data_IF_862193823527
#
_entry.id   IF_862193823527
#
_cell.length_a   1.000
_cell.length_b   1.000
_cell.length_c   1.000
_cell.angle_alpha   90.00
_cell.angle_beta   90.00
_cell.angle_gamma   90.00
#
_symmetry.space_group_name_H-M   'P 1'
#
loop_
_entity.id
_entity.type
_entity.pdbx_description
1 polymer ?
#
# COMPACT_ATOMS: atom_id res chain seq x y z
N UNK A 1 -40.05 84.44 13.29
CA UNK A 1 -39.97 84.67 12.04
C UNK A 1 -38.51 83.82 11.58
N UNK A 2 -38.52 83.20 10.51
CA UNK A 2 -37.24 82.55 9.86
C UNK A 2 -35.90 82.94 10.54
N UNK A 3 -34.51 81.78 10.28
CA UNK A 3 -34.01 80.56 9.62
C UNK A 3 -33.22 80.70 10.46
N UNK A 4 -32.51 79.21 10.73
CA UNK A 4 -31.21 78.54 10.40
C UNK A 4 -30.13 79.46 9.97
N UNK A 5 -28.78 79.00 10.44
CA UNK A 5 -28.00 77.75 10.89
C UNK A 5 -26.49 78.04 11.44
N UNK A 6 -25.95 76.80 11.95
CA UNK A 6 -24.92 75.94 11.61
C UNK A 6 -24.03 77.41 13.14
N UNK A 7 -23.17 75.75 13.95
CA UNK A 7 -21.99 76.21 14.27
C UNK A 7 -21.81 75.02 15.48
N UNK A 8 -20.94 73.52 14.91
CA UNK A 8 -20.73 72.87 16.25
C UNK A 8 -20.62 71.29 15.88
N UNK A 9 -19.65 70.76 16.09
CA UNK A 9 -19.73 69.44 15.17
C UNK A 9 -20.31 68.01 16.51
N UNK A 10 -20.46 66.76 15.56
CA UNK A 10 -21.17 65.65 16.11
C UNK A 10 -20.39 64.83 16.86
N UNK A 11 -20.92 64.40 17.94
CA UNK A 11 -19.85 63.64 18.98
C UNK A 11 -20.84 62.35 19.48
N UNK A 12 -21.47 61.42 18.00
CA UNK A 12 -22.39 60.24 18.13
C UNK A 12 -22.07 59.51 16.91
N UNK A 13 -21.69 58.29 17.35
CA UNK A 13 -21.46 56.99 15.89
C UNK A 13 -20.09 56.80 15.77
N UNK A 14 -19.31 56.84 16.86
CA UNK A 14 -18.19 55.88 16.97
C UNK A 14 -17.93 54.85 17.49
N UNK A 15 -19.06 54.11 18.21
CA UNK A 15 -19.03 53.45 19.23
C UNK A 15 -19.08 51.86 19.18
N UNK A 16 -20.07 51.74 18.08
CA UNK A 16 -20.93 50.04 17.55
C UNK A 16 -20.29 49.42 16.18
N UNK A 17 -19.16 49.71 15.86
CA UNK A 17 -18.60 49.25 14.73
C UNK A 17 -17.33 48.29 15.00
N UNK A 18 -16.88 48.49 16.25
CA UNK A 18 -15.42 48.04 16.43
C UNK A 18 -15.79 46.69 17.87
N UNK A 19 -16.80 46.81 18.25
CA UNK A 19 -17.03 45.72 19.45
C UNK A 19 -18.00 44.36 19.42
N UNK A 20 -17.45 44.01 16.91
CA UNK A 20 -18.24 42.89 16.72
C UNK A 20 -17.24 41.83 16.36
N UNK A 21 -16.12 42.15 16.04
CA UNK A 21 -14.80 41.91 14.96
C UNK A 21 -13.58 41.55 16.17
N UNK A 22 -14.00 41.27 17.25
CA UNK A 22 -13.24 40.98 18.95
C UNK A 22 -13.46 39.81 19.85
N UNK A 23 -14.45 39.04 19.74
CA UNK A 23 -14.80 37.78 19.98
C UNK A 23 -14.90 36.53 19.47
N UNK A 24 -14.53 36.22 18.81
CA UNK A 24 -14.98 34.65 18.32
C UNK A 24 -14.29 33.72 19.66
N UNK A 25 -15.45 33.09 20.06
CA UNK A 25 -15.35 31.83 20.99
C UNK A 25 -13.84 31.34 20.03
N UNK A 26 -13.12 30.60 20.88
CA UNK A 26 -12.32 29.18 19.93
C UNK A 26 -13.17 28.35 19.16
N UNK A 27 -12.34 28.85 17.57
CA UNK A 27 -12.90 27.61 17.04
C UNK A 27 -11.63 26.44 17.06
N UNK A 28 -12.37 25.14 17.08
CA UNK A 28 -11.61 23.89 17.15
C UNK A 28 -10.76 24.12 16.23
N UNK A 29 -9.49 24.20 16.90
CA UNK A 29 -8.32 23.82 15.87
C UNK A 29 -8.12 22.45 15.49
N UNK A 30 -8.83 22.43 14.10
CA UNK A 30 -8.59 21.28 12.97
C UNK A 30 -7.52 20.58 13.40
N UNK A 31 -7.25 19.28 14.08
CA UNK A 31 -6.40 18.01 13.90
C UNK A 31 -6.15 17.82 12.42
N UNK A 32 -6.15 18.49 11.72
CA UNK A 32 -5.21 17.96 10.41
C UNK A 32 -3.68 18.63 9.97
N UNK A 33 -2.81 18.23 10.85
CA UNK A 33 -1.55 17.88 10.65
C UNK A 33 -1.26 16.76 10.95
N UNK A 34 -1.09 15.69 10.78
CA UNK A 34 -0.76 14.47 10.98
C UNK A 34 -0.11 14.28 9.09
N UNK A 35 0.47 15.19 8.71
CA UNK A 35 1.03 14.73 7.43
C UNK A 35 1.11 13.28 6.89
N UNK A 36 0.17 13.05 5.70
CA UNK A 36 0.66 11.46 5.41
C UNK A 36 2.29 11.82 5.14
N UNK A 37 3.24 11.69 5.85
CA UNK A 37 4.27 11.37 5.83
C UNK A 37 4.92 9.54 5.58
N UNK A 38 5.26 9.54 4.21
CA UNK A 38 5.85 7.84 3.70
C UNK A 38 4.35 7.34 3.44
N UNK A 39 4.49 7.20 2.04
CA UNK A 39 3.90 5.22 1.41
C UNK A 39 3.91 4.41 2.67
N UNK A 40 3.05 3.64 3.04
CA UNK A 40 3.01 2.68 3.63
C UNK A 40 4.38 1.94 3.17
N UNK A 41 5.41 1.67 3.88
CA UNK A 41 6.86 1.41 3.73
C UNK A 41 6.41 -0.03 3.42
N UNK A 42 6.55 -0.87 2.07
CA UNK A 42 7.16 -1.97 2.43
C UNK A 42 7.66 -2.54 3.43
N UNK A 43 7.69 -3.51 4.96
CA UNK A 43 8.33 -3.74 5.48
C UNK A 43 9.42 -4.18 5.16
N UNK A 44 10.57 -3.22 5.45
CA UNK A 44 11.98 -3.43 4.76
C UNK A 44 12.60 -3.73 6.24
N UNK A 45 12.84 -4.98 6.34
CA UNK A 45 13.34 -5.57 7.72
C UNK A 45 14.74 -4.70 7.82
N UNK A 46 15.11 -5.24 9.01
CA UNK A 46 16.78 -4.23 9.53
C UNK A 46 17.37 -4.94 8.41
N UNK A 47 18.60 -3.95 7.76
CA UNK A 47 19.60 -4.73 6.84
C UNK A 47 20.72 -4.78 7.73
N UNK A 48 20.80 -6.21 7.44
CA UNK A 48 21.96 -6.53 8.10
C UNK A 48 22.93 -6.77 7.12
N UNK A 49 23.75 -6.21 7.17
CA UNK A 49 25.44 -5.75 6.23
C UNK A 49 25.99 -6.99 5.98
N UNK A 50 25.53 -8.03 5.17
CA UNK A 50 26.35 -9.25 4.85
C UNK A 50 26.55 -8.94 3.29
N UNK A 51 27.78 -8.50 2.51
CA UNK A 51 28.46 -8.53 1.07
C UNK A 51 28.16 -10.06 1.03
N UNK A 52 28.13 -10.68 0.38
CA UNK A 52 28.25 -11.52 -0.63
C UNK A 52 27.58 -12.36 -1.77
N UNK A 53 27.89 -12.07 -2.92
CA UNK A 53 27.09 -12.76 -3.89
C UNK A 53 26.66 -14.65 -4.01
N UNK A 54 25.70 -15.14 -4.98
CA UNK A 54 25.21 -16.63 -4.17
C UNK A 54 23.88 -16.60 -5.29
N UNK A 55 23.39 -16.93 -6.53
CA UNK A 55 22.28 -17.10 -6.86
C UNK A 55 22.59 -18.98 -6.07
N UNK A 56 22.03 -18.72 -5.10
CA UNK A 56 21.32 -20.30 -4.41
C UNK A 56 19.83 -20.26 -4.83
N UNK A 57 20.20 -21.41 -5.59
CA UNK A 57 18.72 -22.28 -5.95
C UNK A 57 18.13 -22.05 -4.26
N UNK A 58 17.31 -21.41 -3.75
CA UNK A 58 17.21 -22.30 -2.29
C UNK A 58 15.72 -23.36 -2.67
N UNK A 59 16.25 -24.37 -2.97
CA UNK A 59 15.06 -25.46 -2.98
C UNK A 59 13.93 -25.28 -1.83
N UNK A 60 12.77 -25.41 -2.10
CA UNK A 60 11.82 -24.91 -1.03
C UNK A 60 11.70 -25.92 0.12
N UNK A 61 11.66 -25.22 1.21
CA UNK A 61 12.30 -25.94 2.44
C UNK A 61 10.76 -26.58 2.67
N UNK A 62 10.08 -27.70 2.58
CA UNK A 62 9.09 -28.31 2.77
C UNK A 62 9.13 -28.30 4.29
N UNK A 63 7.93 -28.37 5.23
CA UNK A 63 7.80 -28.56 6.73
C UNK A 63 6.64 -29.01 6.71
N UNK A 64 6.38 -29.96 7.74
CA UNK A 64 5.46 -30.80 8.04
C UNK A 64 5.03 -29.71 9.36
N UNK A 65 3.73 -29.90 9.72
CA UNK A 65 2.83 -28.99 10.76
C UNK A 65 2.15 -29.26 11.30
N UNK A 66 1.29 -29.08 12.43
CA UNK A 66 0.04 -29.34 12.83
C UNK A 66 -0.65 -28.25 13.61
N UNK A 67 -1.04 -27.27 12.78
CA UNK A 67 -2.25 -26.59 13.30
C UNK A 67 -2.84 -27.02 15.22
N UNK A 68 -2.97 -25.65 15.48
CA UNK A 68 -3.39 -26.06 17.30
C UNK A 68 -4.93 -26.38 16.98
N UNK A 69 -5.43 -25.88 15.50
CA UNK A 69 -6.88 -27.01 15.28
C UNK A 69 -6.77 -27.87 14.77
N UNK A 70 -5.80 -28.57 14.94
CA UNK A 70 -5.50 -30.45 14.63
C UNK A 70 -5.35 -30.50 13.03
N UNK A 71 -5.07 -29.15 12.16
CA UNK A 71 -5.34 -29.40 10.57
C UNK A 71 -3.73 -29.87 10.19
N UNK A 72 -3.78 -31.19 9.92
CA UNK A 72 -1.85 -31.00 8.86
C UNK A 72 -1.54 -29.84 8.02
N UNK A 73 -0.36 -29.25 8.69
CA UNK A 73 -0.16 -28.58 7.51
C UNK A 73 0.75 -28.74 6.59
N UNK A 74 1.10 -28.88 5.30
CA UNK A 74 2.45 -28.94 4.64
C UNK A 74 2.78 -27.64 3.77
N UNK A 75 3.54 -26.84 4.92
CA UNK A 75 4.48 -25.91 4.89
C UNK A 75 5.64 -25.56 3.96
N UNK A 76 5.62 -24.67 2.80
CA UNK A 76 6.19 -24.22 1.67
C UNK A 76 6.86 -23.41 1.97
N UNK A 77 8.32 -23.25 2.37
CA UNK A 77 8.95 -21.74 2.79
C UNK A 77 10.07 -21.83 1.40
N UNK A 78 9.47 -19.99 0.91
CA UNK A 78 10.19 -19.87 -0.12
C UNK A 78 10.75 -18.66 0.34
N UNK A 79 11.92 -18.47 -0.50
CA UNK A 79 12.10 -17.22 -0.26
C UNK A 79 11.60 -15.88 -0.61
N UNK A 80 11.91 -15.19 -0.15
CA UNK A 80 11.05 -13.42 -0.66
C UNK A 80 11.52 -13.03 -1.70
N UNK A 81 10.88 -12.73 -2.90
CA UNK A 81 11.22 -12.37 -4.14
C UNK A 81 11.03 -10.97 -3.91
N UNK A 82 12.51 -10.08 -3.45
CA UNK A 82 12.17 -8.76 -3.83
C UNK A 82 12.94 -8.52 -5.20
N UNK A 83 12.14 -6.56 -4.81
CA UNK A 83 12.63 -5.76 -5.95
C UNK A 83 13.77 -5.13 -5.95
N UNK A 84 14.70 -5.66 -7.08
CA UNK A 84 16.21 -5.52 -7.71
C UNK A 84 16.66 -4.36 -6.99
N UNK A 85 17.50 -4.66 -6.64
CA UNK A 85 18.27 -3.26 -5.54
C UNK A 85 18.97 -2.27 -7.14
N UNK A 86 18.44 -1.46 -6.77
CA UNK A 86 19.67 -0.17 -7.79
C UNK A 86 21.37 -0.67 -7.82
N UNK A 87 22.19 0.23 -8.65
CA UNK A 87 21.49 0.74 -10.00
C UNK A 87 20.68 -0.36 -11.15
N UNK A 88 19.33 0.14 -11.40
CA UNK A 88 18.23 -0.47 -11.76
C UNK A 88 18.80 -0.50 -13.56
N UNK A 89 19.40 0.54 -14.51
CA UNK A 89 20.09 -0.09 -15.79
C UNK A 89 20.72 -1.00 -15.68
N UNK A 90 22.14 -1.33 -15.22
CA UNK A 90 22.72 -2.46 -15.54
C UNK A 90 21.82 -3.99 -15.34
N UNK A 91 20.81 -4.14 -14.89
CA UNK A 91 19.84 -5.23 -14.78
C UNK A 91 18.84 -5.28 -15.69
N UNK A 92 18.71 -3.92 -16.30
CA UNK A 92 17.49 -4.17 -17.82
C UNK A 92 17.25 -4.86 -18.67
N UNK A 93 18.86 -4.99 -19.21
CA UNK A 93 18.93 -6.31 -20.41
C UNK A 93 18.38 -7.43 -20.03
N UNK A 94 18.93 -8.12 -18.79
CA UNK A 94 18.98 -9.74 -18.57
C UNK A 94 17.30 -10.18 -17.88
N UNK A 95 16.86 -9.27 -17.14
CA UNK A 95 15.40 -9.02 -16.95
C UNK A 95 14.30 -9.05 -18.05
N UNK A 96 14.57 -8.27 -19.06
CA UNK A 96 14.10 -8.03 -20.20
C UNK A 96 13.95 -9.39 -21.05
N UNK A 97 15.15 -9.97 -20.85
CA UNK A 97 15.19 -10.92 -22.12
C UNK A 97 14.99 -12.27 -20.86
N UNK A 98 14.63 -12.43 -19.91
CA UNK A 98 14.22 -13.38 -18.97
C UNK A 98 12.53 -13.26 -18.84
N UNK A 99 11.74 -12.42 -18.88
CA UNK A 99 10.90 -11.89 -19.04
C UNK A 99 10.17 -12.23 -20.34
N UNK A 100 10.95 -12.03 -21.69
CA UNK A 100 10.24 -12.12 -23.09
C UNK A 100 10.47 -13.68 -23.35
N UNK A 101 11.21 -14.55 -22.71
CA UNK A 101 10.94 -16.08 -22.23
C UNK A 101 9.60 -16.25 -21.70
N UNK A 102 8.99 -15.48 -21.12
CA UNK A 102 7.85 -15.84 -20.15
C UNK A 102 8.17 -16.26 -18.73
N UNK A 103 9.38 -15.82 -18.54
CA UNK A 103 9.50 -16.51 -17.02
C UNK A 103 8.77 -15.21 -15.81
N UNK A 104 8.05 -15.78 -15.21
CA UNK A 104 7.61 -15.08 -14.12
C UNK A 104 7.66 -13.96 -13.00
N UNK A 105 8.78 -14.84 -12.89
CA UNK A 105 9.96 -13.93 -11.59
C UNK A 105 10.76 -13.05 -12.10
N UNK A 106 11.03 -13.20 -13.65
CA UNK A 106 11.60 -11.98 -13.90
C UNK A 106 10.71 -11.22 -14.48
N UNK A 107 9.40 -11.11 -14.98
CA UNK A 107 8.40 -10.51 -15.37
C UNK A 107 8.13 -9.68 -13.85
N UNK A 108 7.76 -10.18 -12.94
CA UNK A 108 7.78 -9.72 -11.39
C UNK A 108 8.76 -8.62 -11.15
N UNK A 109 10.13 -8.83 -10.52
CA UNK A 109 11.05 -8.16 -10.59
C UNK A 109 11.19 -6.97 -11.75
N UNK A 110 11.39 -7.55 -12.92
CA UNK A 110 11.16 -6.12 -14.35
C UNK A 110 9.83 -5.42 -13.69
N UNK A 111 8.86 -5.54 -13.76
CA UNK A 111 7.30 -4.82 -13.47
C UNK A 111 7.75 -4.00 -12.09
N UNK A 112 8.55 -4.76 -11.16
CA UNK A 112 8.59 -3.92 -9.30
C UNK A 112 9.65 -2.98 -9.90
N UNK A 113 10.97 -3.25 -10.59
CA UNK A 113 11.87 -2.39 -10.94
C UNK A 113 11.47 -1.20 -11.61
N UNK A 114 10.73 -1.44 -12.93
CA UNK A 114 10.24 -0.34 -13.56
C UNK A 114 9.10 0.50 -13.03
N UNK A 115 8.22 0.36 -11.76
CA UNK A 115 7.32 0.99 -11.45
C UNK A 115 8.21 1.83 -10.06
N UNK A 116 9.15 1.81 -9.59
CA UNK A 116 10.52 2.32 -8.83
C UNK A 116 10.79 3.64 -10.11
N UNK A 117 11.00 3.58 -11.17
CA UNK A 117 11.28 4.61 -12.29
C UNK A 117 9.71 5.50 -12.64
N UNK A 118 8.83 4.99 -12.41
CA UNK A 118 7.78 5.65 -13.16
C UNK A 118 7.25 7.31 -12.98
N UNK A 119 7.86 7.68 -12.14
CA UNK A 119 7.66 9.06 -11.14
C UNK A 119 8.93 9.67 -11.70
N UNK A 120 10.08 9.49 -11.70
CA UNK A 120 11.14 9.67 -11.85
C UNK A 120 11.49 10.66 -13.37
N UNK A 121 12.34 11.98 -13.32
CA UNK A 121 12.50 12.38 -14.61
C UNK A 121 12.96 11.76 -15.12
N UNK A 122 12.89 12.34 -16.94
CA UNK A 122 13.60 11.36 -18.12
C UNK A 122 14.80 12.01 -18.45
N UNK A 123 15.44 13.06 -18.37
CA UNK A 123 16.62 13.87 -18.15
C UNK A 123 16.76 15.22 -17.28
N UNK A 124 18.38 15.64 -16.94
CA UNK A 124 18.64 16.37 -16.48
C UNK A 124 17.74 18.17 -16.38
N UNK A 125 17.09 18.32 -17.49
CA UNK A 125 16.43 19.18 -17.58
C UNK A 125 15.17 19.01 -16.96
N UNK A 126 14.41 17.85 -17.16
CA UNK A 126 12.88 17.75 -16.00
C UNK A 126 13.28 17.32 -14.70
N UNK A 127 14.39 16.89 -13.96
CA UNK A 127 14.97 16.77 -12.94
C UNK A 127 14.86 18.40 -12.19
N UNK A 128 16.08 19.31 -12.81
CA UNK A 128 16.30 20.69 -12.55
C UNK A 128 14.65 21.33 -12.24
N UNK A 129 14.41 21.22 -13.29
CA UNK A 129 12.63 21.59 -13.44
C UNK A 129 11.80 20.96 -11.97
N UNK A 130 11.55 20.10 -11.79
CA UNK A 130 11.18 18.89 -10.81
C UNK A 130 11.45 19.68 -9.46
N UNK A 131 13.10 19.84 -9.52
CA UNK A 131 13.50 20.70 -8.10
C UNK A 131 13.07 22.14 -7.78
N UNK A 132 13.01 22.67 -9.07
CA UNK A 132 12.81 24.28 -8.83
C UNK A 132 10.96 24.10 -8.54
N UNK A 133 10.49 22.94 -8.96
CA UNK A 133 9.04 22.87 -8.30
C UNK A 133 8.19 22.81 -7.16
N UNK A 134 9.28 21.64 -6.62
CA UNK A 134 9.74 21.47 -5.08
C UNK A 134 9.59 22.78 -4.40
N UNK A 135 10.62 23.40 -4.29
CA UNK A 135 10.94 24.49 -3.44
C UNK A 135 10.23 25.78 -3.58
N UNK A 136 9.45 25.96 -4.79
CA UNK A 136 8.74 27.05 -5.06
C UNK A 136 7.20 27.00 -4.62
N UNK A 137 6.64 25.56 -4.79
CA UNK A 137 4.99 24.94 -4.60
C UNK A 137 5.21 24.34 -2.77
N UNK A 138 6.07 23.85 -2.71
CA UNK A 138 6.08 22.85 -1.43
C UNK A 138 4.97 21.75 -1.61
N UNK A 139 5.39 21.21 -2.99
CA UNK A 139 4.20 20.26 -3.89
C UNK A 139 5.57 19.26 -4.45
N UNK A 140 4.69 17.79 -4.47
CA UNK A 140 5.29 16.98 -5.62
C UNK A 140 4.39 16.07 -5.75
N UNK A 141 3.60 15.82 -7.19
CA UNK A 141 2.87 14.87 -7.34
C UNK A 141 1.99 15.07 -6.56
N UNK A 142 1.02 16.31 -6.42
CA UNK A 142 -0.06 16.42 -5.84
C UNK A 142 -0.02 16.43 -4.84
N UNK A 143 0.90 16.32 -4.06
CA UNK A 143 1.03 16.19 -2.28
C UNK A 143 2.15 17.28 -1.46
N UNK A 144 1.43 17.84 -0.37
CA UNK A 144 2.26 18.68 0.25
C UNK A 144 3.85 17.82 0.84
N UNK A 145 4.55 19.00 0.36
CA UNK A 145 5.88 18.22 1.12
C UNK A 145 6.39 19.37 1.96
N UNK A 146 6.53 18.91 3.08
CA UNK A 146 6.85 19.22 4.33
C UNK A 146 8.54 19.98 4.28
N UNK A 147 9.53 19.27 3.94
CA UNK A 147 10.73 19.46 3.60
C UNK A 147 11.39 18.90 2.45
N UNK A 148 11.71 20.35 1.63
CA UNK A 148 11.66 20.28 -0.01
C UNK A 148 13.49 19.70 0.19
N UNK A 149 14.03 19.81 1.24
CA UNK A 149 15.47 19.34 1.07
C UNK A 149 15.97 18.05 0.76
N UNK A 150 14.70 17.06 2.15
CA UNK A 150 14.96 16.22 1.74
C UNK A 150 14.14 15.93 0.21
N UNK A 151 12.96 15.93 0.33
CA UNK A 151 12.88 15.31 -1.09
C UNK A 151 13.30 15.68 -2.55
N UNK A 152 14.21 16.95 -2.68
CA UNK A 152 15.38 17.05 -3.37
C UNK A 152 15.91 15.57 -3.23
N UNK A 153 16.79 15.44 -2.22
CA UNK A 153 17.73 14.46 -1.91
C UNK A 153 17.04 13.21 -2.52
N UNK A 154 15.97 12.88 -2.09
CA UNK A 154 15.44 11.62 -2.45
C UNK A 154 14.55 11.30 -4.25
N UNK A 155 14.69 12.45 -4.33
CA UNK A 155 14.67 12.59 -6.09
C UNK A 155 15.92 12.72 -7.07
N UNK A 156 16.58 13.30 -6.45
CA UNK A 156 18.05 12.88 -7.20
C UNK A 156 18.64 11.34 -7.00
N UNK A 157 18.49 10.73 -5.81
CA UNK A 157 18.61 9.01 -5.42
C UNK A 157 17.92 8.37 -6.53
N UNK A 158 16.67 8.78 -6.98
CA UNK A 158 15.67 8.02 -7.44
C UNK A 158 16.11 8.18 -8.95
N UNK A 159 16.48 9.70 -9.18
CA UNK A 159 17.53 9.79 -10.25
C UNK A 159 18.38 8.76 -10.89
N UNK A 160 19.59 9.26 -10.00
CA UNK A 160 20.96 8.09 -9.97
C UNK A 160 20.26 6.79 -10.18
N UNK A 161 19.45 6.09 -9.40
CA UNK A 161 18.88 4.79 -9.22
C UNK A 161 18.21 4.39 -10.71
N UNK A 162 17.54 4.90 -10.88
CA UNK A 162 17.03 4.80 -12.25
C UNK A 162 18.05 4.94 -13.97
N UNK A 163 19.44 5.81 -13.45
CA UNK A 163 19.72 5.88 -14.44
C UNK A 163 20.20 4.70 -15.75
N UNK A 164 20.15 4.77 -16.93
CA UNK A 164 19.97 3.49 -17.69
C UNK A 164 18.76 2.97 -17.94
N UNK A 165 17.71 3.30 -17.23
CA UNK A 165 16.30 2.85 -17.16
C UNK A 165 15.71 3.77 -18.35
N UNK A 166 15.25 3.40 -19.19
CA UNK A 166 14.43 4.23 -20.58
C UNK A 166 13.25 4.40 -20.04
N UNK A 167 12.65 6.23 -19.69
CA UNK A 167 11.30 6.82 -19.45
C UNK A 167 10.28 5.86 -20.25
N UNK A 168 10.15 5.60 -21.50
CA UNK A 168 9.46 5.12 -22.08
C UNK A 168 9.12 3.35 -21.91
N UNK A 169 9.87 2.80 -21.34
CA UNK A 169 9.71 1.72 -20.77
C UNK A 169 8.66 1.24 -19.47
N UNK A 170 8.86 2.39 -18.54
CA UNK A 170 8.64 2.41 -17.30
C UNK A 170 7.30 2.31 -17.41
N UNK A 171 5.95 2.44 -17.86
CA UNK A 171 4.87 2.64 -18.34
C UNK A 171 4.36 0.64 -18.39
N UNK A 172 5.37 0.24 -18.19
CA UNK A 172 5.10 -1.14 -18.70
C UNK A 172 5.11 -1.77 -18.04
N UNK A 173 4.92 -1.37 -16.76
CA UNK A 173 5.08 -2.00 -14.95
C UNK A 173 4.14 -2.91 -14.97
N UNK A 174 3.27 -2.33 -15.00
CA UNK A 174 1.78 -2.86 -14.47
C UNK A 174 1.19 -4.40 -15.54
N UNK A 175 1.83 -4.28 -16.83
CA UNK A 175 1.53 -5.25 -17.73
C UNK A 175 2.36 -6.41 -17.63
N UNK A 176 3.72 -6.66 -16.86
CA UNK A 176 4.38 -7.22 -16.56
C UNK A 176 3.78 -7.98 -15.58
N UNK A 177 3.43 -7.32 -13.74
CA UNK A 177 3.15 -7.37 -12.97
C UNK A 177 2.23 -8.77 -13.21
N UNK A 178 0.93 -8.21 -13.84
CA UNK A 178 -0.49 -8.84 -13.94
C UNK A 178 -0.27 -9.95 -14.94
N UNK A 179 0.97 -9.96 -15.85
CA UNK A 179 1.32 -11.27 -16.92
C UNK A 179 1.74 -12.30 -16.24
N UNK A 180 2.84 -11.88 -15.01
CA UNK A 180 3.29 -12.58 -13.90
C UNK A 180 2.07 -13.73 -12.50
N UNK A 181 1.13 -12.43 -12.46
CA UNK A 181 -0.12 -13.27 -11.52
C UNK A 181 -0.59 -13.94 -12.42
N UNK A 182 -1.20 -13.73 -13.33
CA UNK A 182 -2.21 -14.55 -14.50
C UNK A 182 -1.56 -15.90 -14.50
N UNK A 183 -0.22 -16.07 -14.60
CA UNK A 183 0.66 -17.53 -14.50
C UNK A 183 1.09 -17.92 -13.02
N UNK A 184 0.27 -17.56 -11.85
CA UNK A 184 0.08 -17.89 -10.63
C UNK A 184 1.68 -17.33 -9.86
N UNK A 185 2.19 -16.56 -10.34
CA UNK A 185 3.06 -16.20 -9.45
C UNK A 185 2.13 -15.30 -7.71
N UNK A 186 2.37 -15.90 -6.90
CA UNK A 186 1.78 -15.40 -5.51
C UNK A 186 1.86 -14.30 -5.04
N UNK A 187 3.49 -13.88 -5.39
CA UNK A 187 3.98 -12.39 -5.04
C UNK A 187 3.45 -11.37 -5.40
N UNK A 188 3.27 -11.50 -7.22
CA UNK A 188 2.37 -10.71 -8.04
C UNK A 188 0.70 -10.95 -7.88
N UNK A 189 0.86 -12.40 -7.66
CA UNK A 189 -1.00 -11.99 -7.03
C UNK A 189 -1.51 -11.14 -6.11
N UNK A 190 -0.69 -11.22 -5.03
CA UNK A 190 -0.74 -10.17 -3.73
C UNK A 190 -0.67 -8.76 -4.05
N UNK A 191 1.15 -8.50 -4.81
CA UNK A 191 1.02 -7.06 -4.78
C UNK A 191 0.65 -6.36 -5.73
N UNK A 192 -0.10 -6.91 -7.10
CA UNK A 192 -0.55 -5.94 -7.83
C UNK A 192 -1.27 -4.54 -7.82
N UNK A 193 -1.96 -4.81 -5.91
CA UNK A 193 -3.14 -3.85 -5.80
C UNK A 193 -2.00 -2.29 -5.61
N UNK A 194 -1.27 -2.97 -4.89
CA UNK A 194 -0.17 -1.80 -4.61
C UNK A 194 0.61 -0.93 -6.16
N UNK A 195 0.49 -1.66 -6.94
CA UNK A 195 0.73 -1.40 -8.24
C UNK A 195 -0.22 -0.65 -9.33
N UNK A 196 -0.67 0.37 -8.95
CA UNK A 196 -1.71 1.50 -9.06
C UNK A 196 -1.52 2.05 -11.01
N UNK A 197 -2.20 1.99 -11.63
CA UNK A 197 -1.62 2.69 -13.11
C UNK A 197 -1.64 4.12 -12.67
N UNK A 198 -0.81 5.28 -13.54
CA UNK A 198 -0.93 6.48 -13.43
C UNK A 198 -2.12 6.82 -13.98
N UNK A 199 -3.09 7.44 -13.17
CA UNK A 199 -3.95 8.33 -13.58
C UNK A 199 -4.53 8.84 -12.06
N UNK A 200 -5.72 9.86 -12.82
CA UNK A 200 -6.12 10.89 -11.56
C UNK A 200 -6.91 10.32 -10.41
N UNK A 201 -6.28 10.06 -9.94
CA UNK A 201 -7.02 9.46 -8.44
C UNK A 201 -7.74 10.66 -7.46
N UNK A 202 -9.01 10.11 -6.88
CA UNK A 202 -9.80 11.20 -6.16
C UNK A 202 -9.05 10.75 -4.50
N UNK A 203 -9.28 11.55 -3.38
CA UNK A 203 -8.47 10.85 -2.15
C UNK A 203 -9.30 10.61 -1.14
N UNK A 204 -10.70 10.94 -1.20
CA UNK A 204 -12.14 10.54 -1.10
C UNK A 204 -13.00 10.25 -1.79
N UNK A 205 -13.27 9.06 -1.30
CA UNK A 205 -14.75 9.02 -2.23
C UNK A 205 -16.04 9.54 -2.85
N UNK A 206 -16.13 10.44 -1.37
CA UNK A 206 -17.50 11.54 -1.69
C UNK A 206 -16.72 12.40 -2.69
N UNK A 207 -15.89 12.89 -3.03
CA UNK A 207 -15.02 13.55 -3.71
C UNK A 207 -14.76 13.32 -5.37
N UNK A 208 -15.27 11.93 -5.56
CA UNK A 208 -15.05 11.13 -6.74
C UNK A 208 -16.01 11.69 -8.48
N UNK A 209 -15.78 12.10 -9.09
CA UNK A 209 -16.59 11.69 -10.54
C UNK A 209 -16.69 10.65 -10.63
N UNK A 210 -18.37 10.14 -10.73
CA UNK A 210 -18.35 8.69 -11.25
C UNK A 210 -17.95 7.69 -11.99
N UNK A 211 -16.75 8.75 -13.03
CA UNK A 211 -15.75 7.94 -13.79
C UNK A 211 -14.65 7.51 -13.07
N UNK A 212 -13.94 8.35 -12.32
CA UNK A 212 -13.16 8.30 -11.31
C UNK A 212 -13.42 6.95 -10.12
N UNK A 213 -14.87 7.34 -9.56
CA UNK A 213 -15.28 6.02 -8.30
C UNK A 213 -15.55 5.22 -9.32
N UNK A 214 -16.21 4.74 -10.56
CA UNK A 214 -16.21 2.87 -10.87
C UNK A 214 -14.94 2.79 -11.58
N UNK A 215 -13.67 3.52 -12.19
CA UNK A 215 -11.97 3.01 -12.06
C UNK A 215 -11.47 2.19 -10.99
N UNK A 216 -11.53 3.08 -9.90
CA UNK A 216 -10.90 2.27 -8.06
C UNK A 216 -12.12 1.43 -7.91
N UNK A 217 -13.08 1.34 -8.26
CA UNK A 217 -14.22 0.40 -7.74
C UNK A 217 -13.50 -0.94 -8.79
N UNK A 218 -13.44 -0.71 -10.27
CA UNK A 218 -12.42 -1.78 -10.82
C UNK A 218 -11.44 -2.17 -10.83
N UNK A 219 -10.51 -1.46 -10.16
CA UNK A 219 -9.22 -1.80 -9.25
C UNK A 219 -8.97 -2.47 -7.88
N UNK A 220 -10.26 -1.92 -7.19
CA UNK A 220 -10.47 -3.19 -6.70
C UNK A 220 -11.37 -4.69 -6.23
N UNK A 221 -12.06 -4.63 -7.81
CA UNK A 221 -12.62 -6.01 -8.16
C UNK A 221 -11.12 -6.76 -8.37
N UNK A 222 -9.89 -6.06 -9.12
CA UNK A 222 -8.72 -6.57 -9.36
C UNK A 222 -8.14 -7.21 -8.56
N UNK A 223 -7.59 -6.10 -7.57
CA UNK A 223 -7.14 -6.85 -6.09
C UNK A 223 -7.78 -8.05 -5.46
N UNK A 224 -9.11 -7.75 -5.30
CA UNK A 224 -10.28 -9.04 -4.76
C UNK A 224 -9.92 -10.23 -5.84
N UNK A 225 -9.96 -10.32 -6.86
CA UNK A 225 -9.74 -11.44 -7.99
C UNK A 225 -8.37 -11.90 -7.37
N UNK A 226 -7.03 -11.25 -7.52
CA UNK A 226 -5.80 -11.58 -7.66
C UNK A 226 -5.36 -12.31 -6.34
N UNK A 227 -6.16 -10.95 -4.91
CA UNK A 227 -6.03 -12.18 -4.14
C UNK A 227 -6.34 -13.42 -3.50
N UNK A 228 -7.75 -13.29 -4.18
CA UNK A 228 -8.31 -14.77 -3.68
C UNK A 228 -7.80 -15.78 -4.44
N UNK A 229 -7.18 -15.86 -5.97
CA UNK A 229 -6.35 -16.87 -6.48
C UNK A 229 -4.81 -17.04 -6.22
N UNK A 230 -4.27 -15.86 -5.07
CA UNK A 230 -3.20 -15.95 -3.85
C UNK A 230 -3.51 -16.66 -2.65
N UNK A 231 -4.72 -16.33 -2.39
CA UNK A 231 -5.05 -17.81 -1.18
C UNK A 231 -5.40 -18.95 -1.73
N UNK A 232 -6.20 -19.07 -2.69
CA UNK A 232 -6.37 -20.83 -3.46
C UNK A 232 -4.83 -21.31 -3.61
N UNK A 233 -4.01 -20.38 -4.17
CA UNK A 233 -2.57 -20.71 -4.32
C UNK A 233 -1.49 -21.05 -2.66
N UNK A 234 -2.35 -20.99 -1.99
CA UNK A 234 -1.65 -21.33 -0.68
C UNK A 234 -0.89 -20.23 0.39
N UNK A 235 -1.10 -18.99 0.00
CA UNK A 235 -0.57 -17.75 0.83
C UNK A 235 -1.13 -17.55 1.27
N UNK A 236 -0.08 -17.84 2.30
CA UNK A 236 -0.26 -17.56 3.87
C UNK A 236 -0.27 -16.00 3.86
N UNK A 237 0.26 -15.34 3.18
CA UNK A 237 0.28 -13.62 3.33
C UNK A 237 -1.27 -13.03 2.60
N UNK A 238 -1.85 -14.02 1.81
CA UNK A 238 -3.31 -13.58 1.16
C UNK A 238 -4.23 -13.74 2.44
N UNK A 239 -3.74 -14.52 3.63
CA UNK A 239 -5.00 -14.41 4.91
C UNK A 239 -4.79 -13.20 5.64
N UNK A 240 -3.99 -13.04 6.12
CA UNK A 240 -3.64 -11.59 6.55
C UNK A 240 -4.38 -10.19 5.41
N UNK A 241 -4.35 -10.39 4.21
CA UNK A 241 -4.73 -9.36 3.28
C UNK A 241 -5.90 -9.42 3.89
N UNK A 242 -6.76 -10.80 3.05
CA UNK A 242 -8.14 -10.68 3.05
C UNK A 242 -8.86 -10.47 4.56
N UNK A 243 -8.20 -10.69 5.43
CA UNK A 243 -8.57 -10.64 7.15
C UNK A 243 -8.56 -8.98 7.41
N UNK A 244 -7.93 -8.51 6.89
CA UNK A 244 -7.98 -7.02 6.60
C UNK A 244 -8.87 -6.47 5.90
N UNK A 245 -9.45 -6.71 4.93
CA UNK A 245 -10.21 -6.12 3.78
C UNK A 245 -11.61 -6.51 4.29
N UNK A 246 -12.19 -7.41 5.04
CA UNK A 246 -12.50 -8.16 5.72
C UNK A 246 -13.28 -7.24 7.51
N UNK A 247 -12.46 -6.31 7.40
CA UNK A 247 -12.78 -5.49 8.47
C UNK A 247 -12.85 -3.36 7.91
N UNK A 248 -12.71 -3.64 6.11
CA UNK A 248 -12.45 -2.75 5.59
C UNK A 248 -13.83 -1.71 4.56
N UNK A 249 -14.49 -0.96 5.01
CA UNK A 249 -15.76 -0.74 4.41
C UNK A 249 -15.57 -0.57 2.58
N UNK A 250 -14.35 0.19 2.14
CA UNK A 250 -13.60 0.14 1.43
C UNK A 250 -13.32 -1.33 0.34
N UNK A 251 -13.39 -1.67 0.96
CA UNK A 251 -13.28 -3.62 0.38
C UNK A 251 -14.12 -3.99 0.13
N UNK A 252 -15.58 -3.52 0.88
CA UNK A 252 -16.84 -4.70 0.79
C UNK A 252 -17.47 -4.28 2.11
N UNK A 253 -18.73 -5.07 2.50
CA UNK A 253 -19.27 -4.68 3.99
C UNK A 253 -18.09 -5.86 4.55
N UNK A 254 -18.21 -4.97 5.93
CA UNK A 254 -17.23 -5.72 7.18
C UNK A 254 -17.85 -6.92 7.38
N UNK A 255 -16.83 -8.17 7.67
CA UNK A 255 -17.20 -9.31 8.09
C UNK A 255 -16.36 -9.85 8.82
N UNK A 256 -17.08 -9.71 10.99
CA UNK A 256 -15.90 -9.88 11.76
C UNK A 256 -15.92 -11.29 11.72
N UNK A 257 -16.48 -12.48 11.36
CA UNK A 257 -16.58 -13.84 11.26
C UNK A 257 -15.19 -14.00 10.23
N UNK A 258 -15.79 -13.52 8.58
CA UNK A 258 -14.40 -13.71 7.89
C UNK A 258 -12.94 -13.30 8.21
N UNK A 259 -13.59 -11.84 9.34
CA UNK A 259 -12.00 -11.73 9.26
C UNK A 259 -11.19 -12.36 10.49
N UNK A 260 -11.72 -12.78 11.58
CA UNK A 260 -11.60 -13.84 12.37
C UNK A 260 -10.80 -14.87 11.87
N UNK A 261 -11.72 -16.05 10.70
CA UNK A 261 -11.17 -17.02 10.13
C UNK A 261 -10.17 -16.64 9.80
N UNK A 262 -9.81 -15.73 8.92
CA UNK A 262 -8.37 -15.30 8.15
C UNK A 262 -7.37 -15.30 9.04
N UNK A 263 -7.64 -14.49 10.12
CA UNK A 263 -6.39 -14.54 10.81
C UNK A 263 -5.95 -14.92 12.01
N UNK A 264 -7.38 -15.66 12.10
CA UNK A 264 -7.12 -17.23 13.18
C UNK A 264 -6.11 -18.49 12.52
N UNK A 265 -6.77 -18.67 11.29
CA UNK A 265 -5.74 -19.34 10.25
C UNK A 265 -4.65 -19.00 10.29
N UNK A 266 -3.89 -17.23 9.87
CA UNK A 266 -2.78 -17.07 9.70
C UNK A 266 -1.86 -17.40 11.06
N UNK A 267 -2.56 -16.73 11.99
CA UNK A 267 -1.94 -16.65 13.49
C UNK A 267 -1.64 -18.72 13.97
N UNK A 268 -2.45 -19.40 13.54
CA UNK A 268 -1.91 -20.94 13.50
C UNK A 268 -1.15 -21.53 12.56
N UNK A 269 -0.96 -20.90 11.52
CA UNK A 269 0.26 -21.12 10.80
C UNK A 269 1.76 -20.76 10.99
N UNK A 270 1.46 -19.34 11.76
CA UNK A 270 3.03 -18.85 12.22
C UNK A 270 3.65 -19.56 13.93
N UNK A 271 2.32 -19.98 14.69
CA UNK A 271 2.88 -20.67 15.38
C UNK A 271 2.71 -21.97 15.20
N UNK A 272 2.53 -23.38 14.34
CA UNK A 272 2.70 -24.15 13.84
C UNK A 272 4.27 -23.94 13.42
N UNK A 273 4.43 -23.11 12.84
CA UNK A 273 6.31 -23.19 12.42
C UNK A 273 7.01 -22.52 12.85
N UNK A 274 6.67 -21.76 14.20
CA UNK A 274 7.78 -20.81 15.34
C UNK A 274 8.39 -20.09 14.49
N UNK A 275 7.01 -19.36 14.15
CA UNK A 275 6.93 -17.43 13.86
C UNK A 275 6.39 -16.85 15.13
N UNK A 276 6.46 -15.49 15.28
CA UNK A 276 6.39 -14.57 16.23
C UNK A 276 4.96 -14.60 15.67
N UNK A 277 3.81 -14.53 17.26
CA UNK A 277 2.46 -14.24 16.66
C UNK A 277 2.29 -12.66 17.27
N UNK A 278 1.52 -11.74 16.35
CA UNK A 278 1.44 -10.51 15.86
C UNK A 278 -0.14 -10.21 16.30
N UNK A 279 -0.48 -11.13 15.99
CA UNK A 279 -2.23 -10.67 16.34
C UNK A 279 -3.22 -11.29 17.32
N UNK A 280 -2.15 -11.46 18.29
CA UNK A 280 -3.09 -11.99 19.29
C UNK A 280 -4.22 -10.74 20.28
N UNK A 281 -3.54 -9.70 19.85
CA UNK A 281 -4.71 -8.29 20.86
C UNK A 281 -5.50 -8.59 19.79
N UNK A 282 -5.39 -9.01 18.62
CA UNK A 282 -6.72 -8.30 17.02
C UNK A 282 -7.48 -9.47 17.28
N UNK A 283 -7.17 -10.68 17.37
CA UNK A 283 -8.21 -11.47 17.74
C UNK A 283 -9.16 -11.72 18.86
N UNK A 284 -8.50 -11.43 20.14
CA UNK A 284 -9.04 -11.00 21.08
C UNK A 284 -10.08 -9.99 21.17
N UNK A 285 -9.61 -9.08 20.52
CA UNK A 285 -10.62 -8.08 20.06
C UNK A 285 -11.83 -8.22 19.29
N UNK A 286 -11.56 -9.09 18.09
CA UNK A 286 -12.65 -9.56 17.05
C UNK A 286 -13.43 -10.72 18.14
N UNK A 287 -12.87 -11.40 18.75
CA UNK A 287 -13.69 -12.63 19.87
C UNK A 287 -14.75 -11.78 20.35
N UNK A 288 -14.47 -10.78 21.32
CA UNK A 288 -15.75 -10.01 21.88
C UNK A 288 -16.63 -9.31 21.22
N UNK A 289 -16.55 -9.31 19.84
CA UNK A 289 -17.66 -8.61 18.65
C UNK A 289 -18.26 -9.58 18.67
N UNK A 290 -18.14 -10.81 18.19
CA UNK A 290 -18.91 -12.23 17.42
C UNK A 290 -19.53 -12.57 18.52
N UNK A 291 -20.83 -13.03 18.15
CA UNK A 291 -21.92 -13.57 19.34
C UNK A 291 -21.15 -15.64 19.03
N UNK A 292 -21.28 -16.04 20.00
CA UNK A 292 -20.88 -17.47 20.13
C UNK A 292 -21.42 -18.62 19.12
N UNK A 293 -22.49 -18.15 18.26
CA UNK A 293 -22.94 -18.92 17.06
C UNK A 293 -22.02 -18.52 15.67
N UNK A 294 -21.63 -17.20 15.64
CA UNK A 294 -20.72 -16.56 15.08
C UNK A 294 -19.45 -17.16 15.31
N UNK A 295 -18.46 -17.09 16.29
CA UNK A 295 -17.14 -17.27 16.91
C UNK A 295 -17.29 -19.13 16.39
N UNK A 296 -18.39 -19.66 16.47
CA UNK A 296 -18.37 -20.98 16.36
C UNK A 296 -18.25 -21.25 14.11
N UNK A 297 -18.66 -20.46 13.88
CA UNK A 297 -18.74 -20.15 12.11
C UNK A 297 -17.00 -19.91 11.84
N UNK A 298 -16.27 -18.87 12.51
CA UNK A 298 -15.56 -18.35 11.97
C UNK A 298 -14.26 -19.57 12.45
N UNK A 299 -14.52 -19.99 13.89
CA UNK A 299 -13.27 -21.13 13.96
C UNK A 299 -13.69 -22.55 12.34
N UNK A 300 -14.84 -22.55 12.65
CA UNK A 300 -14.77 -23.50 11.70
C UNK A 300 -14.62 -22.88 10.27
N UNK A 301 -14.38 -21.66 9.79
CA UNK A 301 -14.08 -21.20 8.34
C UNK A 301 -12.60 -20.93 8.26
N UNK A 302 -11.95 -21.10 9.54
CA UNK A 302 -10.58 -20.88 10.04
C UNK A 302 -10.06 -22.63 9.68
N UNK A 303 -10.53 -23.61 9.82
CA UNK A 303 -10.27 -24.94 9.63
C UNK A 303 -10.36 -24.99 8.19
N UNK A 304 -11.48 -24.66 7.48
CA UNK A 304 -11.38 -24.66 5.83
C UNK A 304 -10.32 -24.11 5.06
N UNK A 305 -10.13 -23.07 5.80
CA UNK A 305 -8.96 -22.11 4.86
C UNK A 305 -7.86 -22.83 5.13
N UNK A 306 -7.00 -23.27 6.53
CA UNK A 306 -6.47 -24.30 6.63
C UNK A 306 -5.89 -25.47 6.20
N UNK A 307 -7.29 -25.81 5.47
CA UNK A 307 -7.26 -27.49 4.81
C UNK A 307 -7.61 -27.29 3.63
N UNK A 308 -6.84 -25.78 2.72
CA UNK A 308 -6.83 -25.93 1.54
C UNK A 308 -5.50 -26.70 0.79
N UNK A 309 -5.69 -27.87 0.15
CA UNK A 309 -4.87 -28.56 -0.42
C UNK A 309 -3.28 -27.84 -0.92
N UNK A 310 -3.33 -26.58 -1.27
CA UNK A 310 -2.21 -25.60 -1.41
C UNK A 310 -1.93 -24.96 -0.36
N UNK A 311 -2.67 -25.25 0.43
CA UNK A 311 -1.94 -24.72 1.75
C UNK A 311 -0.60 -25.31 2.30
N UNK A 312 0.75 -24.16 2.58
CA UNK A 312 0.44 -23.60 2.72
C UNK A 312 2.12 -22.80 2.44
N UNK A 313 2.53 -21.84 1.46
CA UNK A 313 3.23 -21.23 1.24
C UNK A 313 3.44 -19.79 1.86
N UNK A 314 4.40 -20.13 2.39
CA UNK A 314 4.96 -19.01 3.59
C UNK A 314 6.73 -18.16 2.65
N UNK A 315 6.35 -16.87 2.36
CA UNK A 315 7.40 -16.52 1.57
C UNK A 315 8.58 -15.86 3.06
N UNK A 316 9.67 -15.86 3.26
CA UNK A 316 10.50 -15.51 3.86
C UNK A 316 11.46 -14.31 3.54
#
# INVERSE_FOLDING_TARGET
>A
MKRLLLIGLPLVLIGLLGWWWMERPDLPTNPREQGFGVSPGMPGGPTDGAAAGGEGSATPRVVQAIAPSGVHLRVERRPRLDTPSPPYGPQLAELQAASDRGDPVAQYRLGTMLYQCRDVPADDAQLAKGIEEIHQTRSRGGWDVADPAQEERALRTAYANCEGVPAPSRTQFRDLLRSAADQGLIEAQLNLMFYLPQADYCQFIENCTPKQAQFMAGLREEARTSVTKALEGGSVEALRTVGGWALNEEMGTPDDVEAYAHFSAYDQIQQATGRERELGVMLAGLKKRLRPVDMERAEARAKELLSNPNCCVLTR
#
